data_IF_328183379595
#
_entry.id   IF_328183379595
#
_cell.length_a   1.000
_cell.length_b   1.000
_cell.length_c   1.000
_cell.angle_alpha   90.00
_cell.angle_beta   90.00
_cell.angle_gamma   90.00
#
_symmetry.space_group_name_H-M   'P 1'
#
loop_
_entity.id
_entity.type
_entity.pdbx_description
1 polymer ?
#
# COMPACT_ATOMS: atom_id res chain seq x y z
N UNK A 1 -37.63 -5.85 -1.11
CA UNK A 1 -37.38 -5.29 -2.02
C UNK A 1 -36.14 -3.73 -1.77
N UNK A 2 -34.99 -4.05 -2.70
CA UNK A 2 -34.41 -2.88 -3.19
C UNK A 2 -33.76 -3.72 -4.56
N UNK A 3 -33.31 -3.17 -6.33
CA UNK A 3 -33.50 -3.62 -7.07
C UNK A 3 -31.80 -2.98 -6.70
N UNK A 4 -30.92 -4.02 -6.83
CA UNK A 4 -29.27 -3.30 -7.44
C UNK A 4 -29.29 -3.31 -8.99
N UNK A 5 -29.38 -1.84 -9.64
CA UNK A 5 -28.78 -1.84 -10.28
C UNK A 5 -27.54 -1.94 -10.23
N UNK A 6 -26.95 -2.54 -11.45
CA UNK A 6 -25.43 -2.78 -12.03
C UNK A 6 -24.86 -1.41 -11.81
N UNK A 7 -24.35 -1.28 -10.69
CA UNK A 7 -23.41 0.24 -10.63
C UNK A 7 -22.28 0.13 -11.45
N UNK A 8 -22.54 0.77 -12.60
CA UNK A 8 -21.42 0.88 -13.90
C UNK A 8 -20.10 1.14 -12.83
N UNK A 9 -19.16 0.42 -12.91
CA UNK A 9 -17.76 0.56 -12.41
C UNK A 9 -17.08 1.45 -13.25
N UNK A 10 -16.32 2.32 -12.88
CA UNK A 10 -15.96 3.14 -14.00
C UNK A 10 -14.66 2.27 -14.04
N UNK A 11 -13.58 2.59 -15.44
CA UNK A 11 -12.62 1.83 -15.36
C UNK A 11 -11.51 2.93 -14.45
N UNK A 12 -10.97 1.88 -13.31
CA UNK A 12 -10.04 2.27 -12.30
C UNK A 12 -8.23 1.91 -13.05
N UNK A 13 -7.47 3.22 -13.14
CA UNK A 13 -5.93 2.61 -13.62
C UNK A 13 -5.20 3.68 -12.77
N UNK A 14 -4.51 2.36 -12.19
CA UNK A 14 -3.81 2.12 -10.85
C UNK A 14 -2.24 3.27 -11.70
N UNK A 15 -1.70 3.63 -11.47
CA UNK A 15 -0.59 4.24 -11.81
C UNK A 15 0.61 4.44 -10.99
N UNK A 16 1.62 3.99 -10.59
CA UNK A 16 3.13 3.95 -10.09
C UNK A 16 3.37 4.50 -10.45
N UNK A 17 4.04 5.96 -9.85
CA UNK A 17 5.43 6.57 -9.94
C UNK A 17 6.95 6.57 -9.19
N UNK A 18 6.93 5.08 -9.04
CA UNK A 18 8.27 4.39 -8.52
C UNK A 18 9.67 4.76 -9.26
N UNK A 19 8.71 4.07 -10.34
CA UNK A 19 9.68 4.13 -11.89
C UNK A 19 10.13 5.26 -12.08
N UNK A 20 9.26 6.79 -12.29
CA UNK A 20 9.53 8.08 -12.63
C UNK A 20 10.90 8.42 -10.90
N UNK A 21 10.41 8.28 -10.23
CA UNK A 21 10.80 8.60 -8.99
C UNK A 21 12.67 8.08 -9.10
N UNK A 22 12.46 6.70 -9.12
CA UNK A 22 14.11 5.79 -9.50
C UNK A 22 14.95 6.61 -10.68
N UNK A 23 14.01 7.19 -11.62
CA UNK A 23 14.68 7.40 -12.75
C UNK A 23 15.14 8.93 -12.25
N UNK A 24 14.43 10.17 -11.80
CA UNK A 24 15.13 10.89 -11.02
C UNK A 24 16.35 10.68 -10.01
N UNK A 25 15.98 10.02 -9.07
CA UNK A 25 17.23 9.59 -8.65
C UNK A 25 18.24 9.06 -8.61
N UNK A 26 18.30 8.33 -9.81
CA UNK A 26 19.92 7.63 -11.10
C UNK A 26 20.11 9.27 -11.22
N UNK A 27 19.45 9.94 -11.92
CA UNK A 27 20.26 11.37 -12.34
C UNK A 27 20.78 12.35 -11.40
N UNK A 28 20.00 12.30 -10.41
CA UNK A 28 20.49 13.15 -9.10
C UNK A 28 21.94 12.62 -8.52
N UNK A 29 22.33 11.44 -9.08
CA UNK A 29 23.22 10.79 -8.62
C UNK A 29 24.21 11.01 -9.28
N UNK A 30 24.11 10.89 -10.86
CA UNK A 30 25.44 11.52 -11.56
C UNK A 30 26.07 12.44 -11.30
N UNK A 31 25.12 13.48 -10.71
CA UNK A 31 25.71 14.88 -9.94
C UNK A 31 25.92 15.23 -8.58
N UNK A 32 25.83 14.13 -7.52
CA UNK A 32 25.83 13.94 -6.53
C UNK A 32 27.21 14.97 -6.05
N UNK A 33 27.31 16.05 -5.63
CA UNK A 33 28.66 15.98 -4.46
C UNK A 33 29.37 14.64 -3.81
N UNK A 34 30.65 14.27 -3.63
CA UNK A 34 31.38 13.83 -3.06
C UNK A 34 30.28 13.52 -1.73
N UNK A 35 30.22 14.13 -0.61
CA UNK A 35 30.13 14.29 0.46
C UNK A 35 28.18 13.63 0.50
N UNK A 36 27.36 13.63 -0.83
CA UNK A 36 26.13 13.31 -0.09
C UNK A 36 26.03 11.92 -1.46
N UNK A 37 27.36 11.60 -1.76
CA UNK A 37 26.65 10.51 -3.06
C UNK A 37 26.55 9.25 -1.82
N UNK A 38 27.00 8.82 -1.17
CA UNK A 38 27.42 7.66 -0.28
C UNK A 38 25.68 7.47 0.12
N UNK A 39 24.87 8.59 0.63
CA UNK A 39 23.85 9.12 1.15
C UNK A 39 22.80 8.89 -0.05
N UNK A 40 22.89 9.38 -0.99
CA UNK A 40 22.34 9.18 -2.34
C UNK A 40 22.47 7.94 -2.63
N UNK A 41 23.73 7.20 -2.61
CA UNK A 41 23.46 5.73 -3.23
C UNK A 41 22.87 4.88 -2.14
N UNK A 42 22.43 4.92 -1.21
CA UNK A 42 21.64 4.15 0.21
C UNK A 42 20.15 4.83 -0.24
N UNK A 43 19.71 6.02 -0.37
CA UNK A 43 18.43 6.66 -1.07
C UNK A 43 18.13 5.23 -2.11
N UNK A 44 18.92 5.67 -3.30
CA UNK A 44 18.55 4.99 -4.69
C UNK A 44 18.31 3.29 -3.88
N UNK A 45 18.89 3.02 -3.21
CA UNK A 45 18.81 1.10 -2.73
C UNK A 45 17.53 1.13 -2.13
N UNK A 46 16.65 1.96 -0.86
CA UNK A 46 15.96 1.84 -0.60
C UNK A 46 14.51 2.01 -1.67
N UNK A 47 14.82 2.87 -2.49
CA UNK A 47 14.00 2.86 -3.75
C UNK A 47 13.69 2.10 -4.66
N UNK A 48 14.83 1.11 -5.20
CA UNK A 48 14.72 0.29 -5.82
C UNK A 48 14.37 -0.82 -4.96
N UNK A 49 14.31 -1.29 -3.53
CA UNK A 49 13.60 -2.33 -3.17
C UNK A 49 12.44 -1.83 -3.19
N UNK A 50 11.97 -0.64 -2.75
CA UNK A 50 10.60 -0.32 -2.66
C UNK A 50 9.49 -0.43 -3.84
N UNK A 51 10.24 -0.04 -5.10
CA UNK A 51 9.75 0.11 -6.35
C UNK A 51 9.38 -0.96 -6.91
N UNK A 52 10.78 -2.46 -6.60
CA UNK A 52 10.52 -3.81 -7.04
C UNK A 52 9.05 -4.41 -5.81
N UNK A 53 8.78 -4.25 -5.04
CA UNK A 53 7.28 -4.92 -4.17
C UNK A 53 6.48 -5.19 -5.29
N UNK A 54 5.56 -6.27 -5.22
CA UNK A 54 4.76 -6.44 -5.97
C UNK A 54 3.46 -5.57 -5.20
N UNK A 55 2.49 -5.64 -5.90
CA UNK A 55 0.67 -4.93 -5.79
C UNK A 55 0.70 -5.59 -4.72
N UNK A 56 0.63 -6.99 -4.29
CA UNK A 56 0.33 -7.60 -3.26
C UNK A 56 0.80 -7.02 -1.75
N UNK A 57 2.09 -6.99 -1.65
CA UNK A 57 2.77 -6.43 -0.98
C UNK A 57 2.49 -4.78 -0.83
N UNK A 58 2.42 -4.18 -1.68
CA UNK A 58 1.86 -2.57 -1.31
C UNK A 58 0.73 -2.31 -0.54
N UNK A 59 -0.30 -3.24 -1.35
CA UNK A 59 -1.96 -3.51 -0.67
C UNK A 59 -1.75 -3.91 0.60
N UNK A 60 -1.01 -5.10 0.95
CA UNK A 60 -0.73 -5.32 2.46
C UNK A 60 -0.49 -4.04 3.44
N UNK A 61 0.91 -3.74 2.77
CA UNK A 61 1.42 -2.40 3.60
C UNK A 61 0.42 -1.42 4.00
N UNK A 62 -0.19 -1.24 2.98
CA UNK A 62 -1.47 0.08 3.00
C UNK A 62 -2.34 -0.30 3.89
N UNK A 63 -2.89 -1.35 4.14
CA UNK A 63 -4.11 -2.38 4.92
C UNK A 63 -2.96 -2.10 6.57
N UNK A 64 -1.71 -2.59 6.70
CA UNK A 64 -1.50 -2.36 8.24
C UNK A 64 -1.29 -1.28 8.70
N UNK A 65 -0.75 -0.17 7.63
CA UNK A 65 -0.76 1.22 8.16
C UNK A 65 -2.28 1.93 8.63
N UNK A 66 -3.39 1.48 7.99
CA UNK A 66 -5.09 1.78 8.63
C UNK A 66 -5.00 1.32 9.88
N UNK A 67 -4.56 -0.44 9.89
CA UNK A 67 -4.87 -1.22 11.06
C UNK A 67 -3.87 0.06 12.70
N UNK A 68 -2.86 -0.04 12.17
CA UNK A 68 -1.73 0.72 12.96
C UNK A 68 -1.91 2.34 13.48
N UNK A 69 -3.09 2.82 12.47
CA UNK A 69 -3.30 3.87 12.63
C UNK A 69 -4.16 4.13 13.54
N UNK A 70 -5.23 2.71 13.70
CA UNK A 70 -6.68 2.57 14.04
C UNK A 70 -6.44 2.13 15.45
N UNK A 71 -4.99 1.94 15.52
CA UNK A 71 -4.85 0.90 16.67
C UNK A 71 -5.45 -1.11 16.57
N UNK A 72 -5.94 -1.07 15.89
CA UNK A 72 -6.35 -2.60 15.56
C UNK A 72 -5.04 -3.34 15.41
N UNK A 73 -4.99 -4.55 16.11
CA UNK A 73 -4.39 -5.11 16.11
C UNK A 73 -5.47 -6.90 15.39
N UNK A 74 -4.59 -7.02 13.94
CA UNK A 74 -5.53 -8.25 12.83
C UNK A 74 -5.15 -10.06 14.24
N UNK A 75 -4.49 -9.98 14.08
CA UNK A 75 -4.14 -10.99 14.98
C UNK A 75 -4.90 -11.72 16.27
N UNK A 76 -4.90 -10.21 16.90
CA UNK A 76 -6.09 -10.39 17.95
C UNK A 76 -7.54 -10.23 17.80
N UNK A 77 -7.95 -9.32 16.63
CA UNK A 77 -9.49 -9.47 16.80
C UNK A 77 -9.82 -8.99 14.90
N UNK A 78 -9.80 -10.22 14.16
CA UNK A 78 -10.31 -9.79 13.03
C UNK A 78 -11.41 -9.01 12.58
N UNK A 79 -12.53 -9.42 13.56
CA UNK A 79 -13.17 -8.54 13.29
C UNK A 79 -13.61 -7.07 13.36
N UNK A 80 -12.72 -6.33 14.62
CA UNK A 80 -12.35 -5.11 14.79
C UNK A 80 -11.60 -4.40 13.84
N UNK A 81 -10.61 -5.30 13.29
CA UNK A 81 -9.52 -5.16 12.08
C UNK A 81 -10.41 -5.04 10.93
N UNK A 82 -11.50 -5.52 10.48
CA UNK A 82 -12.19 -5.44 9.37
C UNK A 82 -13.55 -3.90 9.60
N UNK A 83 -13.26 -3.84 10.87
CA UNK A 83 -14.43 -2.54 11.13
C UNK A 83 -13.07 -1.19 10.99
N UNK A 84 -12.10 -1.25 11.66
CA UNK A 84 -11.74 -0.47 11.16
C UNK A 84 -11.12 -0.08 10.07
N UNK A 85 -10.85 -0.97 9.22
CA UNK A 85 -10.63 -0.88 7.56
C UNK A 85 -11.40 -0.22 7.25
N UNK A 86 -12.75 -0.35 7.53
CA UNK A 86 -14.29 0.32 6.51
C UNK A 86 -14.79 1.36 7.34
N UNK A 87 -13.79 2.03 8.12
CA UNK A 87 -14.55 2.91 8.68
C UNK A 87 -13.18 3.81 8.21
N UNK A 88 -12.06 3.77 7.94
CA UNK A 88 -11.08 4.48 7.33
C UNK A 88 -11.23 4.54 5.70
N UNK A 89 -12.31 3.54 5.01
CA UNK A 89 -12.19 3.51 3.59
C UNK A 89 -13.94 3.08 3.50
N UNK A 90 -14.85 3.52 3.36
CA UNK A 90 -16.31 3.59 3.80
C UNK A 90 -16.65 3.02 2.73
N UNK A 91 -16.13 3.44 1.28
CA UNK A 91 -16.92 2.22 0.02
C UNK A 91 -16.59 1.24 -0.34
N UNK A 92 -15.42 0.62 0.97
CA UNK A 92 -14.93 -0.79 0.94
C UNK A 92 -16.14 -1.59 1.66
N UNK A 93 -17.04 -2.38 0.10
CA UNK A 93 -17.43 -3.89 0.52
C UNK A 93 -16.83 -4.36 1.57
N UNK A 94 -17.84 -5.04 2.49
CA UNK A 94 -17.96 -6.11 3.49
C UNK A 94 -16.90 -7.29 3.14
N UNK A 95 -17.24 -7.71 2.17
CA UNK A 95 -16.22 -9.01 1.40
C UNK A 95 -15.03 -8.29 1.20
N UNK A 96 -15.18 -7.41 0.57
CA UNK A 96 -13.14 -6.73 0.35
C UNK A 96 -12.41 -5.95 0.98
N UNK A 97 -13.39 -6.19 2.01
CA UNK A 97 -12.65 -5.53 3.52
C UNK A 97 -11.83 -6.55 4.05
N UNK A 98 -12.64 -7.78 4.26
CA UNK A 98 -12.60 -9.38 5.15
C UNK A 98 -11.27 -9.93 4.45
N UNK A 99 -11.28 -9.61 3.08
CA UNK A 99 -10.65 -10.38 2.39
C UNK A 99 -8.94 -9.64 2.15
N UNK A 100 -9.28 -8.25 2.09
CA UNK A 100 -7.82 -7.82 2.46
C UNK A 100 -7.06 -7.68 3.96
N UNK A 101 -8.53 -7.50 4.94
CA UNK A 101 -7.54 -7.87 6.15
C UNK A 101 -7.23 -9.30 6.05
N UNK A 102 -7.60 -10.56 5.84
CA UNK A 102 -7.45 -11.80 5.73
C UNK A 102 -5.77 -11.80 4.95
N UNK A 103 -5.61 -11.08 4.06
CA UNK A 103 -4.37 -11.62 3.19
C UNK A 103 -3.21 -10.66 4.01
N UNK A 104 -3.82 -9.92 4.86
CA UNK A 104 -2.43 -9.72 6.07
C UNK A 104 -2.23 -10.11 7.09
N UNK A 105 -3.08 -11.00 7.88
CA UNK A 105 -3.16 -12.01 8.86
C UNK A 105 -2.32 -13.47 7.70
N UNK A 106 -3.27 -14.31 7.27
CA UNK A 106 -2.31 -14.85 6.46
C UNK A 106 -0.69 -14.84 5.89
N UNK A 107 -0.49 -13.04 6.11
CA UNK A 107 1.42 -13.22 5.45
C UNK A 107 1.84 -12.25 6.51
N UNK A 108 0.73 -12.18 7.82
CA UNK A 108 1.72 -11.62 9.12
C UNK A 108 3.47 -12.44 9.40
N UNK A 109 4.01 -11.78 9.83
CA UNK A 109 5.63 -12.30 9.90
C UNK A 109 5.68 -11.97 11.15
#
# INVERSE_FOLDING_TARGET
MFSSGKAQQEPVVVVRDSREVLARLRQALESADPAERSGMERALEIAEATAALADEQVRRAWVRGILEAAGANVERDLEAAVKSLRQAVPSLSLTAAYQLVKDVADHAA
#
